data_IF_046827886276
#
_entry.id   IF_046827886276
#
_cell.length_a   1.000
_cell.length_b   1.000
_cell.length_c   1.000
_cell.angle_alpha   90.00
_cell.angle_beta   90.00
_cell.angle_gamma   90.00
#
_symmetry.space_group_name_H-M   'P 1'
#
loop_
_entity.id
_entity.type
_entity.pdbx_description
1 polymer ?
#
# COMPACT_ATOMS: atom_id res chain seq x y z
N UNK A 1 -7.26 25.55 27.47
CA UNK A 1 -7.92 24.46 26.87
C UNK A 1 -6.92 23.23 27.25
N UNK A 2 -7.81 22.52 27.58
CA UNK A 2 -7.42 21.37 27.90
C UNK A 2 -7.15 20.12 27.18
N UNK A 3 -5.65 19.81 27.15
CA UNK A 3 -5.20 19.00 26.38
C UNK A 3 -5.72 17.78 26.28
N UNK A 4 -6.14 17.02 25.67
CA UNK A 4 -6.88 15.62 25.92
C UNK A 4 -5.47 14.70 25.60
N UNK A 5 -4.72 13.86 27.05
CA UNK A 5 -3.64 13.32 26.60
C UNK A 5 -4.27 11.73 26.25
N UNK A 6 -3.98 11.14 24.74
CA UNK A 6 -4.85 9.92 24.08
C UNK A 6 -3.83 8.81 25.53
N UNK A 7 -4.72 8.13 25.93
CA UNK A 7 -4.10 6.90 26.57
C UNK A 7 -3.18 6.40 26.09
N UNK A 8 -2.26 5.94 27.53
CA UNK A 8 -1.81 4.74 26.95
C UNK A 8 -1.42 3.81 26.07
N UNK A 9 -1.20 3.38 24.84
CA UNK A 9 -2.09 1.97 24.38
C UNK A 9 -1.30 0.74 25.29
N UNK A 10 -2.44 -0.24 25.73
CA UNK A 10 -1.98 -1.17 26.34
C UNK A 10 -1.00 -2.04 25.38
N UNK A 11 0.36 -2.59 25.86
CA UNK A 11 0.72 -3.53 25.02
C UNK A 11 0.33 -4.77 24.32
N UNK A 12 -0.61 -4.07 22.89
CA UNK A 12 -1.16 -5.36 22.35
C UNK A 12 -0.06 -6.12 22.06
N UNK A 13 -0.06 -8.01 21.96
CA UNK A 13 0.55 -8.98 21.65
C UNK A 13 0.96 -8.80 20.22
N UNK A 14 2.04 -8.90 20.01
CA UNK A 14 3.15 -8.87 18.61
C UNK A 14 2.71 -9.90 18.20
N UNK A 15 1.78 -9.34 16.57
CA UNK A 15 2.07 -10.44 15.75
C UNK A 15 3.18 -11.18 14.98
N UNK A 16 3.79 -12.30 14.83
CA UNK A 16 4.27 -12.90 14.04
C UNK A 16 5.47 -12.26 13.34
N UNK A 17 4.87 -11.73 12.47
CA UNK A 17 5.74 -10.90 11.33
C UNK A 17 6.63 -9.61 12.08
N UNK A 18 5.55 -9.05 13.54
CA UNK A 18 6.42 -8.20 13.91
C UNK A 18 7.60 -8.54 15.12
N UNK A 19 7.43 -9.83 15.74
CA UNK A 19 8.59 -10.34 15.96
C UNK A 19 9.88 -10.82 15.66
N UNK A 20 9.46 -11.38 14.41
CA UNK A 20 10.11 -11.93 13.46
C UNK A 20 11.11 -10.57 12.41
N UNK A 21 10.19 -9.44 12.60
CA UNK A 21 11.30 -8.03 12.27
C UNK A 21 11.97 -7.27 13.53
N UNK A 22 11.40 -7.50 14.46
CA UNK A 22 12.34 -6.92 15.44
C UNK A 22 13.89 -7.80 15.70
N UNK A 23 13.57 -8.59 15.76
CA UNK A 23 14.73 -9.99 15.61
C UNK A 23 16.11 -9.85 14.37
N UNK A 24 15.36 -9.52 13.22
CA UNK A 24 16.29 -9.32 12.15
C UNK A 24 16.85 -7.66 12.17
N UNK A 25 15.86 -6.64 12.57
CA UNK A 25 16.84 -5.51 13.24
C UNK A 25 17.77 -5.60 14.44
N UNK A 26 17.73 -6.44 15.27
CA UNK A 26 18.62 -6.55 16.04
C UNK A 26 19.77 -7.03 16.02
N UNK A 27 19.84 -8.09 15.07
CA UNK A 27 20.52 -9.23 14.49
C UNK A 27 21.38 -8.15 13.28
N UNK A 28 20.96 -7.39 12.50
CA UNK A 28 21.45 -6.22 11.85
C UNK A 28 22.24 -5.27 12.62
N UNK A 29 21.69 -4.47 13.90
CA UNK A 29 22.52 -3.92 14.72
C UNK A 29 23.70 -4.37 15.03
N UNK A 30 23.73 -5.37 15.84
CA UNK A 30 25.15 -6.44 16.21
C UNK A 30 25.78 -6.79 14.87
N UNK A 31 25.40 -7.20 14.01
CA UNK A 31 26.58 -6.92 12.91
C UNK A 31 26.89 -5.98 12.21
N UNK A 32 26.68 -4.64 12.21
CA UNK A 32 26.90 -3.43 12.19
C UNK A 32 27.79 -2.62 13.10
N UNK A 33 27.28 -3.63 13.99
CA UNK A 33 28.73 -3.02 14.78
C UNK A 33 30.17 -3.91 15.15
N UNK A 34 30.24 -4.93 14.72
CA UNK A 34 30.73 -5.86 14.60
C UNK A 34 30.70 -6.56 15.81
N UNK A 35 29.61 -6.66 16.09
CA UNK A 35 29.44 -7.89 17.51
C UNK A 35 28.88 -9.31 17.02
N UNK A 36 29.06 -10.19 17.70
CA UNK A 36 28.35 -11.24 16.99
C UNK A 36 26.43 -11.59 17.17
N UNK A 37 25.97 -11.85 16.28
CA UNK A 37 24.36 -11.31 16.75
C UNK A 37 23.52 -12.94 17.56
N UNK A 38 22.44 -12.67 18.22
CA UNK A 38 22.39 -13.72 19.16
C UNK A 38 21.97 -14.58 18.29
N UNK A 39 21.32 -14.81 17.09
CA UNK A 39 21.71 -15.90 16.20
C UNK A 39 22.75 -16.47 15.65
N UNK A 40 24.09 -16.50 16.16
CA UNK A 40 25.05 -17.23 16.16
C UNK A 40 25.96 -17.23 16.96
N UNK A 41 25.44 -16.91 18.12
CA UNK A 41 25.86 -17.05 19.62
C UNK A 41 25.54 -18.53 20.12
N UNK A 42 26.19 -19.10 20.88
CA UNK A 42 26.48 -20.51 21.29
C UNK A 42 24.99 -21.03 21.88
N UNK A 43 24.31 -19.84 22.40
CA UNK A 43 22.89 -20.43 22.94
C UNK A 43 22.10 -20.18 22.13
N UNK A 44 22.16 -19.78 20.17
CA UNK A 44 21.22 -19.41 19.31
C UNK A 44 20.08 -20.82 19.63
N UNK A 45 20.58 -21.88 19.82
CA UNK A 45 19.52 -22.98 19.43
C UNK A 45 18.54 -22.87 20.77
N UNK A 46 18.45 -22.12 21.51
CA UNK A 46 17.58 -21.51 22.38
C UNK A 46 16.55 -20.76 21.64
N UNK A 47 17.50 -19.43 21.03
CA UNK A 47 16.49 -18.28 20.43
C UNK A 47 15.76 -19.31 19.38
N UNK A 48 16.34 -19.95 18.68
CA UNK A 48 15.67 -20.66 17.37
C UNK A 48 14.39 -21.15 18.06
N UNK A 49 14.32 -22.54 19.40
CA UNK A 49 13.80 -22.82 19.74
C UNK A 49 12.06 -22.12 20.18
N UNK A 50 12.55 -21.13 21.07
CA UNK A 50 11.36 -19.73 21.01
C UNK A 50 10.83 -19.26 19.93
N UNK A 51 11.44 -19.30 18.71
CA UNK A 51 11.20 -18.63 17.56
C UNK A 51 10.32 -19.64 17.09
N UNK A 52 10.21 -20.74 16.67
CA UNK A 52 9.99 -21.91 16.20
C UNK A 52 8.24 -22.02 17.78
N UNK A 53 8.22 -22.07 18.63
CA UNK A 53 7.25 -22.10 19.58
C UNK A 53 6.30 -20.66 19.04
N UNK A 54 6.68 -19.90 19.46
CA UNK A 54 6.23 -18.27 18.93
C UNK A 54 5.76 -18.65 17.80
N UNK A 55 5.97 -19.10 16.52
CA UNK A 55 5.55 -19.35 15.42
C UNK A 55 4.97 -20.78 15.19
N UNK A 56 4.29 -21.04 15.84
CA UNK A 56 3.57 -22.81 16.12
C UNK A 56 2.24 -22.30 16.62
N UNK A 57 2.78 -21.77 17.90
CA UNK A 57 1.61 -20.82 18.67
C UNK A 57 0.49 -19.92 18.39
N UNK A 58 1.48 -19.18 17.20
CA UNK A 58 0.41 -18.36 16.47
C UNK A 58 0.61 -18.49 15.14
N UNK A 59 0.35 -20.00 14.95
CA UNK A 59 0.26 -20.48 13.48
C UNK A 59 -1.21 -20.81 13.53
N UNK A 60 -2.01 -20.55 14.48
CA UNK A 60 -3.60 -20.10 14.87
C UNK A 60 -4.57 -19.04 14.62
N UNK A 61 -3.28 -17.85 14.69
CA UNK A 61 -3.40 -16.73 15.09
C UNK A 61 -3.44 -16.11 13.05
N UNK A 62 -4.95 -16.43 12.27
CA UNK A 62 -5.25 -16.62 10.80
C UNK A 62 -4.59 -14.51 10.76
N UNK A 63 -4.53 -14.13 10.17
CA UNK A 63 -4.39 -13.07 9.83
C UNK A 63 -5.76 -12.56 9.29
N UNK A 64 -6.13 -11.66 10.65
CA UNK A 64 -7.62 -11.47 9.81
C UNK A 64 -7.86 -11.08 8.52
N UNK A 65 -8.76 -11.85 7.96
CA UNK A 65 -9.18 -11.76 6.83
C UNK A 65 -9.81 -10.53 6.62
N UNK A 66 -9.06 -9.48 6.37
CA UNK A 66 -9.57 -8.13 5.95
C UNK A 66 -9.99 -8.28 4.75
N UNK A 67 -11.84 -7.37 4.52
CA UNK A 67 -12.14 -7.43 3.08
C UNK A 67 -11.13 -6.64 2.16
N UNK A 68 -11.22 -7.51 1.01
CA UNK A 68 -9.93 -7.25 0.41
C UNK A 68 -10.53 -5.17 -0.03
N UNK A 69 -9.59 -4.61 -0.42
CA UNK A 69 -10.19 -3.08 -0.69
C UNK A 69 -9.86 -2.79 -2.05
N UNK A 70 -11.00 -3.62 -2.57
CA UNK A 70 -11.34 -4.15 -4.06
C UNK A 70 -11.56 -2.69 -5.00
N UNK A 71 -11.63 -3.27 -6.24
CA UNK A 71 -12.23 -2.23 -7.10
C UNK A 71 -13.56 -0.94 -7.06
N UNK A 72 -14.26 -1.90 -6.45
CA UNK A 72 -15.67 -0.95 -5.45
C UNK A 72 -15.53 -0.42 -4.76
N UNK A 73 -14.88 -0.84 -3.21
CA UNK A 73 -14.44 -0.21 -2.18
C UNK A 73 -13.71 0.89 -2.69
N UNK A 74 -12.66 0.94 -3.40
CA UNK A 74 -11.95 2.30 -3.98
C UNK A 74 -13.06 3.21 -4.32
N UNK A 75 -13.31 2.76 -5.80
CA UNK A 75 -14.36 3.90 -5.95
C UNK A 75 -15.28 4.26 -5.03
N UNK A 76 -15.81 3.46 -4.48
CA UNK A 76 -16.86 3.89 -2.94
C UNK A 76 -16.32 5.08 -2.36
N UNK A 77 -15.38 4.90 -1.86
CA UNK A 77 -13.71 5.63 -1.22
C UNK A 77 -13.91 6.92 -1.62
N UNK A 78 -13.73 7.24 -3.24
CA UNK A 78 -13.02 8.15 -3.97
C UNK A 78 -14.54 9.14 -4.23
N UNK A 79 -15.54 8.21 -3.97
CA UNK A 79 -17.10 9.08 -4.22
C UNK A 79 -17.46 9.78 -3.19
N UNK A 80 -16.92 9.04 -1.85
CA UNK A 80 -17.63 9.58 -0.55
C UNK A 80 -16.82 10.92 0.16
N UNK A 81 -15.31 11.14 -1.42
CA UNK A 81 -15.00 11.95 -0.88
C UNK A 81 -15.65 13.31 -1.45
N UNK A 82 -16.30 13.92 -0.82
CA UNK A 82 -16.79 15.15 -0.97
C UNK A 82 -16.70 16.65 -1.23
N UNK A 83 -16.78 17.60 -1.81
CA UNK A 83 -15.97 19.28 -1.76
C UNK A 83 -15.25 19.09 -3.18
N UNK A 84 -15.09 20.29 -3.12
CA UNK A 84 -14.78 21.07 -4.30
C UNK A 84 -13.30 21.99 -3.63
N UNK A 85 -12.62 21.45 -2.45
CA UNK A 85 -11.54 22.47 -1.61
C UNK A 85 -9.90 21.77 -2.20
N UNK A 86 -8.88 21.49 -2.07
CA UNK A 86 -7.37 21.35 -2.18
C UNK A 86 -7.56 20.05 -1.79
N UNK A 87 -8.36 20.02 -0.59
CA UNK A 87 -8.04 18.30 -0.07
C UNK A 87 -8.73 17.68 -0.86
N UNK A 88 -10.17 17.73 -0.95
CA UNK A 88 -10.77 16.86 -1.83
C UNK A 88 -10.35 16.35 -2.96
N UNK A 89 -9.71 17.38 -4.05
CA UNK A 89 -9.05 16.62 -5.28
C UNK A 89 -7.79 16.46 -5.13
N UNK A 90 -6.96 16.72 -3.89
CA UNK A 90 -5.79 16.10 -3.30
C UNK A 90 -5.78 14.40 -3.40
N UNK A 91 -6.87 14.07 -2.13
CA UNK A 91 -7.28 12.68 -2.05
C UNK A 91 -7.57 11.85 -3.25
N UNK A 92 -8.91 12.54 -3.58
CA UNK A 92 -10.03 11.26 -4.68
C UNK A 92 -7.95 11.37 -5.63
N UNK A 93 -7.10 12.32 -6.00
CA UNK A 93 -6.30 11.99 -7.10
C UNK A 93 -5.39 10.96 -6.39
N UNK A 94 -4.86 11.08 -4.99
CA UNK A 94 -3.80 9.99 -4.63
C UNK A 94 -4.57 9.12 -4.35
N UNK A 95 -6.16 8.27 -3.66
CA UNK A 95 -6.59 7.31 -3.74
C UNK A 95 -6.73 6.82 -5.33
N UNK A 96 -6.81 7.24 -6.70
CA UNK A 96 -6.95 6.76 -7.81
C UNK A 96 -5.71 6.51 -8.61
N UNK A 97 -4.68 7.37 -8.19
CA UNK A 97 -3.45 7.33 -8.65
C UNK A 97 -2.37 5.99 -8.02
N UNK A 98 -3.17 6.15 -6.74
CA UNK A 98 -2.42 4.68 -5.94
C UNK A 98 -2.73 3.47 -6.24
N UNK A 99 -4.26 3.46 -6.46
CA UNK A 99 -5.08 2.19 -6.73
C UNK A 99 -4.59 1.72 -8.44
N UNK A 100 -4.67 2.93 -9.07
CA UNK A 100 -4.16 2.58 -10.50
C UNK A 100 -2.58 2.19 -10.77
N UNK A 101 -1.67 2.48 -10.09
CA UNK A 101 -0.31 2.20 -10.33
C UNK A 101 0.56 1.01 -9.39
N UNK A 102 -0.80 0.61 -8.39
CA UNK A 102 -0.21 -0.06 -7.65
C UNK A 102 0.64 0.05 -6.60
N UNK A 103 0.88 1.67 -5.84
CA UNK A 103 2.04 2.16 -5.23
C UNK A 103 2.07 1.84 -4.35
N UNK A 104 3.70 1.81 -3.94
CA UNK A 104 3.62 1.84 -2.28
C UNK A 104 3.46 3.43 -1.85
N UNK A 105 3.69 3.71 -0.42
CA UNK A 105 3.27 4.81 -0.21
C UNK A 105 4.10 5.38 -0.46
N UNK A 106 5.37 4.55 0.12
CA UNK A 106 6.55 5.79 -0.34
C UNK A 106 6.87 6.61 -1.83
N UNK A 107 6.79 5.42 -2.46
CA UNK A 107 6.80 5.27 -4.37
C UNK A 107 5.57 7.03 -4.28
N UNK A 108 4.29 6.63 -3.96
CA UNK A 108 3.62 7.68 -4.07
C UNK A 108 3.89 8.94 -3.96
N UNK A 109 3.85 9.14 -2.88
CA UNK A 109 4.45 10.89 -2.09
C UNK A 109 5.93 10.81 -3.04
N UNK A 110 6.84 10.19 -3.26
CA UNK A 110 7.72 10.83 -3.95
C UNK A 110 7.46 11.04 -5.69
N UNK A 111 6.26 10.85 -6.54
CA UNK A 111 5.65 10.98 -7.76
C UNK A 111 6.24 12.54 -7.79
N UNK A 112 6.57 13.05 -9.12
CA UNK A 112 6.93 14.61 -9.40
C UNK A 112 6.45 14.58 -10.58
N UNK A 113 5.91 16.07 -10.83
CA UNK A 113 5.52 16.18 -12.14
C UNK A 113 6.48 16.16 -13.37
N UNK A 114 7.64 16.30 -13.42
CA UNK A 114 8.52 15.65 -14.26
C UNK A 114 9.31 14.16 -14.36
N UNK A 115 8.10 13.58 -13.64
CA UNK A 115 8.15 12.06 -13.88
C UNK A 115 7.30 11.33 -14.41
N UNK A 116 6.32 12.18 -14.62
CA UNK A 116 4.75 11.65 -14.88
C UNK A 116 4.87 12.12 -16.82
N UNK A 117 4.43 11.60 -17.73
CA UNK A 117 4.09 11.56 -19.01
C UNK A 117 3.03 11.16 -19.38
N UNK A 118 2.62 12.73 -19.76
CA UNK A 118 0.97 12.56 -20.55
C UNK A 118 0.51 11.26 -21.40
N UNK A 119 -0.12 10.27 -21.73
CA UNK A 119 -0.09 10.04 -23.34
C UNK A 119 -1.28 9.82 -23.37
N UNK A 120 -1.81 9.59 -24.79
CA UNK A 120 -3.06 9.79 -25.23
C UNK A 120 -4.30 8.36 -24.59
N UNK A 121 -3.66 7.35 -24.20
CA UNK A 121 -3.88 6.35 -23.43
C UNK A 121 -4.03 6.44 -22.20
N UNK A 122 -3.56 7.67 -21.78
CA UNK A 122 -3.07 7.86 -20.06
C UNK A 122 -1.85 8.60 -19.12
N UNK A 123 -1.19 8.16 -18.63
CA UNK A 123 -0.78 8.21 -17.83
C UNK A 123 0.76 7.67 -17.56
N UNK A 124 2.38 7.88 -17.81
CA UNK A 124 3.64 6.74 -17.60
C UNK A 124 4.38 7.41 -16.89
N UNK A 125 4.22 7.11 -15.22
CA UNK A 125 4.44 7.26 -14.14
C UNK A 125 6.08 6.49 -13.72
N UNK A 126 7.03 7.20 -13.60
CA UNK A 126 8.60 6.79 -13.41
C UNK A 126 8.48 7.13 -11.79
N UNK A 127 9.12 5.87 -11.54
CA UNK A 127 9.21 5.17 -10.15
C UNK A 127 10.70 5.87 -10.23
N UNK A 128 11.32 6.48 -9.24
CA UNK A 128 13.19 6.36 -9.45
C UNK A 128 13.30 5.22 -8.13
N UNK A 129 14.33 4.33 -8.46
CA UNK A 129 15.02 3.22 -7.70
C UNK A 129 14.18 3.06 -6.21
N UNK A 130 13.64 1.76 -6.56
CA UNK A 130 12.96 1.29 -5.11
C UNK A 130 14.07 0.47 -4.23
N UNK A 131 13.72 -0.15 -2.95
CA UNK A 131 14.26 -0.90 -2.47
C UNK A 131 14.62 -2.24 -2.91
N UNK A 132 14.42 -2.65 -4.14
CA UNK A 132 14.31 -3.91 -4.78
C UNK A 132 15.02 -3.54 -6.44
N UNK A 133 15.35 -2.24 -6.57
CA UNK A 133 16.21 -2.59 -7.88
C UNK A 133 17.52 -2.07 -7.73
N UNK A 134 18.58 -2.78 -7.21
CA UNK A 134 19.61 -2.65 -7.22
C UNK A 134 20.72 -2.10 -8.05
N UNK A 135 19.93 -2.50 -9.47
CA UNK A 135 20.79 -1.57 -11.05
C UNK A 135 20.34 -0.06 -11.07
N UNK A 136 19.05 0.20 -10.62
CA UNK A 136 18.91 1.47 -11.05
C UNK A 136 18.18 1.90 -11.88
N UNK A 137 17.46 0.99 -13.06
CA UNK A 137 17.08 1.16 -14.45
C UNK A 137 15.63 2.16 -14.10
N UNK A 138 15.09 1.80 -12.20
CA UNK A 138 13.87 2.59 -12.28
C UNK A 138 12.94 1.53 -12.80
N UNK A 139 11.38 2.04 -12.66
CA UNK A 139 10.30 1.35 -13.30
C UNK A 139 9.26 2.45 -13.89
N UNK A 140 8.77 1.99 -14.92
CA UNK A 140 7.37 3.16 -15.79
C UNK A 140 5.98 2.54 -15.37
N UNK A 141 4.81 2.58 -14.88
CA UNK A 141 3.94 2.43 -14.70
C UNK A 141 3.11 2.99 -15.64
N UNK A 142 2.45 2.59 -16.44
CA UNK A 142 1.21 2.95 -17.10
C UNK A 142 -0.19 2.81 -16.01
N UNK A 143 -0.64 4.11 -16.08
CA UNK A 143 -2.06 4.09 -15.43
C UNK A 143 -3.31 4.49 -17.27
N UNK A 144 -3.90 4.35 -17.05
CA UNK A 144 -4.79 4.11 -18.76
C UNK A 144 -6.00 4.81 -17.76
N UNK A 145 -6.24 5.15 -18.77
CA UNK A 145 -7.90 6.56 -18.32
C UNK A 145 -8.94 5.50 -18.07
N UNK A 146 -8.91 4.87 -17.20
CA UNK A 146 -10.20 4.01 -16.84
C UNK A 146 -11.53 4.79 -16.60
N UNK A 147 -12.93 4.10 -16.60
CA UNK A 147 -13.60 4.85 -16.23
C UNK A 147 -14.31 4.85 -14.94
N UNK A 148 -14.08 3.57 -14.01
CA UNK A 148 -14.46 3.60 -12.59
C UNK A 148 -13.87 4.06 -12.14
N UNK A 149 -12.68 4.86 -12.28
CA UNK A 149 -11.69 5.56 -10.94
C UNK A 149 -11.17 7.12 -11.22
N UNK A 150 -11.18 6.81 -12.63
CA UNK A 150 -11.08 7.78 -13.42
C UNK A 150 -9.58 8.58 -13.28
N UNK A 151 -8.48 8.07 -12.61
CA UNK A 151 -7.12 8.27 -12.35
C UNK A 151 -6.97 9.58 -12.71
N UNK A 152 -6.72 9.80 -14.73
CA UNK A 152 -6.21 10.53 -15.02
C UNK A 152 -7.20 12.12 -14.76
N UNK A 153 -7.90 11.90 -15.44
CA UNK A 153 -9.29 12.89 -14.76
C UNK A 153 -8.81 13.90 -13.42
N UNK A 154 -8.64 12.83 -12.27
CA UNK A 154 -8.29 13.35 -11.05
C UNK A 154 -7.29 14.00 -10.94
N UNK A 155 -5.85 13.37 -10.90
CA UNK A 155 -4.85 13.80 -11.40
C UNK A 155 -5.03 14.97 -12.33
N UNK A 156 -5.33 15.33 -13.18
CA UNK A 156 -5.40 16.88 -13.58
C UNK A 156 -5.79 17.46 -13.38
N UNK A 157 -7.49 17.45 -12.52
CA UNK A 157 -7.91 18.27 -11.67
C UNK A 157 -7.52 18.72 -10.12
N UNK A 158 -6.62 17.59 -9.97
CA UNK A 158 -5.29 18.20 -8.82
C UNK A 158 -4.89 19.18 -9.18
N UNK A 159 -3.69 18.54 -10.40
CA UNK A 159 -2.64 19.50 -10.78
C UNK A 159 -3.42 21.19 -11.03
N UNK A 160 -4.24 21.19 -11.61
CA UNK A 160 -4.98 22.49 -11.91
C UNK A 160 -5.36 22.98 -10.64
N UNK A 161 -6.40 22.61 -9.58
CA UNK A 161 -7.09 23.40 -8.82
C UNK A 161 -5.92 23.93 -7.67
N UNK A 162 -4.32 23.10 -7.62
CA UNK A 162 -3.09 23.17 -6.95
C UNK A 162 -2.67 24.43 -7.69
N UNK A 163 -2.70 24.84 -8.43
CA UNK A 163 -1.65 25.37 -9.18
C UNK A 163 -0.02 24.73 -9.40
N UNK A 164 -0.19 23.09 -9.59
CA UNK A 164 1.24 22.41 -9.61
C UNK A 164 1.95 22.35 -10.80
N UNK A 165 2.63 22.84 -11.16
CA UNK A 165 3.65 23.03 -12.43
C UNK A 165 4.98 22.04 -12.24
N UNK A 166 5.43 22.24 -11.60
CA UNK A 166 6.83 21.36 -11.16
C UNK A 166 6.88 20.55 -9.42
N UNK A 167 7.92 20.26 -9.10
CA UNK A 167 8.34 19.19 -7.69
C UNK A 167 6.97 18.20 -7.59
N UNK A 168 7.14 18.01 -6.22
CA UNK A 168 5.88 16.98 -5.80
C UNK A 168 4.36 16.62 -6.21
N UNK A 169 4.25 16.32 -6.87
CA UNK A 169 2.92 15.67 -7.08
C UNK A 169 1.84 16.34 -5.98
N UNK A 170 2.18 15.45 -5.02
CA UNK A 170 1.23 14.88 -3.67
C UNK A 170 1.58 15.65 -2.75
N UNK A 171 1.70 16.89 -2.67
CA UNK A 171 1.95 18.18 -1.72
C UNK A 171 0.86 17.81 -0.36
N UNK A 172 2.35 18.32 0.64
CA UNK A 172 1.38 18.38 2.11
C UNK A 172 0.28 19.83 2.25
N UNK A 173 -0.92 19.29 2.74
CA UNK A 173 -1.62 20.65 3.31
C UNK A 173 -1.68 21.13 4.72
N UNK A 174 -1.30 22.49 5.01
CA UNK A 174 -1.87 22.61 6.52
C UNK A 174 -2.95 22.27 6.79
N UNK A 175 -3.18 22.09 8.08
CA UNK A 175 -4.36 21.87 8.67
C UNK A 175 -5.32 22.71 8.50
N UNK A 176 -4.99 24.21 7.87
CA UNK A 176 -6.09 25.10 7.20
C UNK A 176 -6.71 24.93 5.54
N UNK A 177 -5.69 23.75 5.45
CA UNK A 177 -6.16 23.50 3.82
C UNK A 177 -4.77 24.20 2.76
N UNK A 178 -3.99 24.79 2.93
CA UNK A 178 -3.17 25.55 2.71
C UNK A 178 -2.27 25.02 2.27
N UNK A 179 -1.73 25.07 0.32
CA UNK A 179 -0.65 23.89 -0.26
C UNK A 179 1.07 24.68 0.25
N UNK A 180 1.44 23.52 0.34
CA UNK A 180 2.65 24.11 0.61
C UNK A 180 3.53 23.07 -0.20
N UNK A 181 5.65 23.47 -0.57
CA UNK A 181 5.81 22.60 -1.38
C UNK A 181 6.55 21.58 -1.31
N UNK A 182 6.21 20.98 0.16
CA UNK A 182 7.20 19.61 0.45
C UNK A 182 5.44 18.72 0.11
N UNK A 183 6.92 17.15 0.01
CA UNK A 183 5.76 15.94 -0.33
C UNK A 183 4.99 15.45 0.81
N UNK A 184 3.84 15.23 0.83
CA UNK A 184 2.97 14.73 1.99
C UNK A 184 3.88 13.51 2.54
N UNK A 185 3.82 12.97 3.71
CA UNK A 185 4.55 12.05 4.25
C UNK A 185 4.07 10.71 3.88
N UNK A 186 4.55 9.52 3.71
CA UNK A 186 3.98 8.56 3.70
C UNK A 186 2.65 8.21 4.69
N UNK A 187 3.19 8.38 6.14
CA UNK A 187 1.59 8.25 6.89
C UNK A 187 1.19 8.80 6.69
N UNK A 188 0.66 10.85 6.21
CA UNK A 188 -0.23 10.79 5.00
C UNK A 188 -0.93 10.32 4.47
N UNK A 189 -0.54 9.74 3.28
CA UNK A 189 -1.19 8.18 2.67
C UNK A 189 -1.81 7.85 3.21
N UNK A 190 -1.66 6.75 4.40
CA UNK A 190 -2.19 5.75 5.10
C UNK A 190 -3.22 6.61 6.14
N UNK A 191 -3.55 8.03 6.57
CA UNK A 191 -4.71 8.61 7.19
C UNK A 191 -5.50 9.06 6.46
N UNK A 192 -5.26 9.38 4.95
CA UNK A 192 -5.79 9.80 3.78
C UNK A 192 -7.24 8.41 3.26
N UNK A 193 -6.27 7.48 3.03
CA UNK A 193 -6.90 5.74 3.01
C UNK A 193 -8.28 5.68 4.06
N UNK A 194 -7.67 5.72 5.36
CA UNK A 194 -8.86 5.65 6.45
C UNK A 194 -10.13 6.32 6.69
N UNK A 195 -9.57 7.76 6.62
CA UNK A 195 -10.66 8.74 6.59
C UNK A 195 -11.64 8.44 5.47
N UNK A 196 -11.13 8.23 4.24
CA UNK A 196 -12.10 7.71 2.83
C UNK A 196 -12.70 6.80 3.36
N UNK A 197 -11.84 5.53 3.53
CA UNK A 197 -13.07 4.50 4.06
C UNK A 197 -13.63 4.77 5.27
N UNK A 198 -13.96 5.44 5.99
CA UNK A 198 -14.96 5.93 7.53
C UNK A 198 -15.79 7.10 6.76
N UNK A 199 -15.50 7.74 5.75
CA UNK A 199 -16.63 8.57 4.93
C UNK A 199 -17.55 7.63 3.99
N UNK A 200 -16.77 6.29 3.10
CA UNK A 200 -17.46 5.72 2.40
C UNK A 200 -18.51 4.17 3.51
N UNK A 201 -18.74 4.30 4.32
CA UNK A 201 -19.17 3.34 5.72
C UNK A 201 -18.31 1.97 5.80
N UNK A 202 -16.94 2.48 6.07
CA UNK A 202 -16.15 1.07 6.03
C UNK A 202 -15.01 0.77 7.04
N UNK A 203 -14.91 0.34 7.86
CA UNK A 203 -14.49 -0.05 9.06
C UNK A 203 -12.52 0.41 8.98
N UNK A 204 -11.98 1.38 9.00
CA UNK A 204 -10.73 1.56 9.52
C UNK A 204 -9.81 1.06 9.42
N UNK A 205 -10.16 -0.16 10.75
CA UNK A 205 -9.18 -1.29 11.30
C UNK A 205 -8.76 -2.47 9.76
N UNK A 206 -9.74 -2.10 8.85
CA UNK A 206 -9.36 -2.82 7.82
C UNK A 206 -8.80 -2.47 6.39
N UNK A 207 -8.52 -1.03 6.59
CA UNK A 207 -7.57 -0.04 5.79
C UNK A 207 -6.03 -0.29 6.18
N UNK A 208 -4.92 0.27 5.77
CA UNK A 208 -3.54 0.63 6.17
C UNK A 208 -3.38 1.48 4.65
N UNK A 209 -1.38 1.66 4.86
CA UNK A 209 -0.91 1.94 4.15
C UNK A 209 -0.34 1.19 2.76
N UNK A 210 -0.93 -0.22 2.90
CA UNK A 210 -0.92 -1.16 1.84
C UNK A 210 -2.21 -1.37 0.84
N UNK A 211 -3.13 -0.82 1.85
CA UNK A 211 -4.41 -0.78 1.19
C UNK A 211 -4.17 -0.85 -0.47
N UNK A 212 -4.25 0.66 -1.17
CA UNK A 212 -4.00 0.66 -2.51
C UNK A 212 -3.35 -0.48 -3.40
N UNK A 213 -2.32 -0.60 -2.83
CA UNK A 213 -1.44 -1.57 -3.46
C UNK A 213 -1.97 -3.28 -3.27
N UNK A 214 -2.76 -3.56 -2.33
CA UNK A 214 -3.12 -4.96 -2.07
C UNK A 214 -4.46 -5.03 -3.21
N UNK A 215 -4.99 -3.37 -2.92
CA UNK A 215 -6.37 -3.63 -3.62
C UNK A 215 -6.54 -3.58 -5.12
N UNK A 216 -5.29 -3.54 -5.82
CA UNK A 216 -5.14 -3.47 -6.91
C UNK A 216 -4.58 -4.90 -7.38
N UNK A 217 -4.14 -5.54 -6.74
CA UNK A 217 -3.84 -7.24 -6.99
C UNK A 217 -4.71 -7.92 -7.00
N UNK A 218 -5.82 -7.83 -5.71
CA UNK A 218 -6.80 -8.09 -5.47
C UNK A 218 -8.14 -8.26 -6.71
N UNK A 219 -8.29 -7.30 -6.92
CA UNK A 219 -9.16 -6.54 -8.11
C UNK A 219 -8.57 -7.41 -9.49
N UNK A 220 -7.41 -7.33 -9.54
CA UNK A 220 -6.68 -7.94 -10.63
C UNK A 220 -6.70 -9.29 -10.86
N UNK A 221 -6.40 -10.28 -9.60
CA UNK A 221 -6.40 -11.18 -9.59
C UNK A 221 -8.38 -11.81 -9.59
N UNK A 222 -8.78 -11.17 -9.11
CA UNK A 222 -10.35 -11.23 -9.32
C UNK A 222 -11.21 -11.12 -10.82
N UNK A 223 -10.46 -10.74 -11.63
CA UNK A 223 -10.72 -10.53 -12.77
C UNK A 223 -9.51 -11.58 -13.74
N UNK A 224 -9.16 -12.59 -13.00
CA UNK A 224 -8.31 -13.47 -13.45
C UNK A 224 -7.02 -12.72 -14.38
N UNK A 225 -6.33 -11.73 -13.88
CA UNK A 225 -5.34 -11.10 -14.98
C UNK A 225 -4.07 -11.74 -14.79
N UNK A 226 -3.12 -11.69 -15.92
CA UNK A 226 -1.85 -12.54 -16.38
C UNK A 226 -0.98 -12.50 -14.67
N UNK A 227 -0.61 -12.86 -14.09
CA UNK A 227 0.46 -13.37 -13.18
C UNK A 227 1.56 -12.47 -13.09
N UNK A 228 2.11 -12.75 -14.17
CA UNK A 228 3.48 -11.88 -14.83
C UNK A 228 3.18 -10.28 -15.11
N UNK A 229 1.95 -9.95 -16.17
CA UNK A 229 1.42 -8.60 -15.81
C UNK A 229 1.13 -8.19 -14.25
N UNK A 230 0.24 -8.74 -13.47
CA UNK A 230 0.28 -8.38 -12.52
C UNK A 230 2.01 -8.09 -11.31
N UNK A 231 2.76 -9.02 -11.61
CA UNK A 231 3.97 -8.81 -10.59
C UNK A 231 4.79 -7.78 -11.43
N UNK A 232 4.60 -7.58 -13.19
CA UNK A 232 5.41 -6.08 -13.31
C UNK A 232 5.03 -5.31 -12.89
N UNK A 233 3.54 -5.17 -13.04
CA UNK A 233 2.96 -3.46 -12.60
C UNK A 233 3.09 -3.34 -11.30
N UNK A 234 2.66 -4.31 -10.29
CA UNK A 234 2.51 -4.13 -9.03
C UNK A 234 4.38 -3.88 -8.50
N UNK A 235 5.46 -4.63 -9.13
CA UNK A 235 6.90 -4.64 -9.32
C UNK A 235 6.87 -5.33 -8.06
N UNK A 236 6.20 -6.62 -7.39
CA UNK A 236 6.95 -7.74 -6.78
C UNK A 236 8.13 -8.44 -7.23
N UNK A 237 8.60 -8.89 -6.42
CA UNK A 237 10.15 -9.68 -6.66
C UNK A 237 9.31 -11.12 -6.26
N UNK A 238 8.70 -11.86 -6.04
CA UNK A 238 8.18 -13.21 -5.99
C UNK A 238 6.74 -13.53 -6.96
N UNK A 239 6.29 -14.40 -7.77
CA UNK A 239 5.45 -14.35 -8.37
C UNK A 239 4.82 -15.43 -7.46
N UNK A 240 5.09 -16.18 -6.16
CA UNK A 240 4.01 -16.77 -5.28
C UNK A 240 3.31 -16.04 -4.60
N UNK A 241 3.64 -14.58 -4.06
CA UNK A 241 3.10 -13.68 -3.48
C UNK A 241 1.82 -13.11 -4.08
N UNK A 242 2.63 -13.08 -5.65
CA UNK A 242 0.87 -12.54 -6.27
C UNK A 242 -0.06 -13.47 -6.70
N UNK A 243 0.09 -14.91 -6.82
CA UNK A 243 -0.50 -15.67 -7.27
C UNK A 243 -1.43 -16.08 -5.71
N UNK A 244 -1.11 -15.89 -4.56
CA UNK A 244 -2.05 -15.77 -3.74
C UNK A 244 -3.27 -14.87 -3.56
N UNK A 245 -3.09 -14.00 -4.48
CA UNK A 245 -4.11 -13.03 -4.62
C UNK A 245 -5.27 -13.32 -5.82
N UNK A 246 -4.78 -14.66 -6.77
CA UNK A 246 -5.36 -15.40 -7.30
C UNK A 246 -6.18 -16.64 -7.07
N UNK A 247 -5.25 -17.31 -6.77
CA UNK A 247 -6.11 -17.88 -5.44
C UNK A 247 -6.39 -18.30 -4.90
N UNK A 248 -6.64 -17.21 -3.76
CA UNK A 248 -8.19 -17.28 -2.74
C UNK A 248 -9.26 -16.70 -4.22
N UNK A 249 -9.62 -16.23 -5.33
CA UNK A 249 -10.64 -16.34 -6.00
C UNK A 249 -11.26 -17.33 -6.28
N UNK A 250 -10.41 -18.20 -7.13
CA UNK A 250 -10.28 -19.14 -8.25
C UNK A 250 -10.96 -20.16 -7.19
N UNK A 251 -10.91 -20.53 -5.85
CA UNK A 251 -11.58 -21.55 -4.77
C UNK A 251 -12.73 -22.34 -5.13
N UNK A 252 -13.29 -21.70 -5.68
CA UNK A 252 -15.13 -22.35 -6.59
C UNK A 252 -15.48 -22.02 -7.95
N UNK A 253 -14.15 -21.68 -8.24
CA UNK A 253 -14.27 -21.89 -10.11
C UNK A 253 -13.53 -22.93 -10.96
N UNK A 254 -14.65 -23.54 -11.62
CA UNK A 254 -13.84 -25.07 -12.39
C UNK A 254 -13.46 -26.06 -11.11
N UNK A 255 -14.76 -26.68 -9.62
CA UNK A 255 -14.39 -26.69 -8.77
C UNK A 255 -14.67 -27.89 -8.79
N UNK A 256 -13.43 -29.08 -8.55
CA UNK A 256 -12.94 -30.46 -9.16
C UNK A 256 -14.63 -31.06 -8.85
N UNK A 257 -15.61 -30.52 -7.71
CA UNK A 257 -16.70 -31.33 -7.60
C UNK A 257 -18.16 -30.80 -8.33
N UNK A 258 -17.74 -29.81 -9.53
CA UNK A 258 -19.21 -29.06 -10.22
C UNK A 258 -19.57 -29.98 -11.09
N UNK A 259 -18.95 -31.09 -11.36
CA UNK A 259 -20.00 -31.93 -12.29
C UNK A 259 -20.58 -33.47 -11.38
N UNK A 260 -20.49 -33.41 -9.79
CA UNK A 260 -21.32 -34.35 -9.18
C UNK A 260 -21.54 -34.21 -7.67
N UNK A 261 -21.65 -32.56 -7.55
CA UNK A 261 -22.26 -31.67 -6.16
C UNK A 261 -23.48 -31.06 -6.35
#
# INVERSE_FOLDING_TARGET
KRGTVLPRKEPVALGRATIGRRLAAIVFAHRAADVEPPTSQPDAARLERAMRGIRKDKRGEMPGKKRPADGDVLRDMVRAIVGKDLRAYRDRALLAIGMAGAFRRSELVAITVGRVNEDSRGLLIRIATSKTDQEGKGHTVAIPDGRRLEPVRHYRAWLEQAGITSGPVFRKLTPQGRLTDKPMSAQGVALVVKAAAVAAGYSPELFSGHSLRAGFLTEAGRQNANLFKMKEHSRHSSLEMVAEYVRDHERFREHAGEGFL
#
